data_IF_198017168035
#
_entry.id   IF_198017168035
#
_cell.length_a   1.000
_cell.length_b   1.000
_cell.length_c   1.000
_cell.angle_alpha   90.00
_cell.angle_beta   90.00
_cell.angle_gamma   90.00
#
_symmetry.space_group_name_H-M   'P 1'
#
loop_
_entity.id
_entity.type
_entity.pdbx_description
1 polymer ?
#
# COMPACT_ATOMS: atom_id res chain seq x y z
N UNK A 1 -9.74 -5.18 16.78
CA UNK A 1 -8.66 -4.53 16.52
C UNK A 1 -8.37 -4.87 15.13
N UNK A 2 -7.67 -3.71 13.85
CA UNK A 2 -7.55 -3.80 13.09
C UNK A 2 -5.95 -5.49 12.76
N UNK A 3 -6.42 -6.10 11.89
CA UNK A 3 -5.51 -7.01 11.95
C UNK A 3 -3.85 -6.42 11.18
N UNK A 4 -2.96 -6.57 12.46
CA UNK A 4 -1.83 -5.60 11.74
C UNK A 4 -0.55 -6.19 11.43
N UNK A 5 0.06 -6.96 10.01
CA UNK A 5 1.07 -7.84 10.41
C UNK A 5 2.03 -7.15 10.14
N UNK A 6 3.66 -8.26 10.16
CA UNK A 6 4.64 -7.90 10.08
C UNK A 6 5.08 -9.18 9.14
N UNK A 7 5.72 -8.57 8.08
CA UNK A 7 6.31 -9.34 7.20
C UNK A 7 8.20 -9.82 7.97
N UNK A 8 8.21 -11.16 8.40
CA UNK A 8 9.85 -11.74 8.83
C UNK A 8 10.59 -12.12 7.95
N UNK A 9 11.92 -12.06 7.56
CA UNK A 9 13.03 -12.06 6.90
C UNK A 9 13.07 -13.46 5.84
N UNK A 10 11.95 -13.94 5.76
CA UNK A 10 11.45 -15.26 5.28
C UNK A 10 10.46 -15.18 4.47
N UNK A 11 9.75 -13.83 4.08
CA UNK A 11 8.91 -13.87 3.85
C UNK A 11 7.01 -14.35 4.57
N UNK A 12 7.13 -14.76 5.52
CA UNK A 12 6.23 -15.10 6.82
C UNK A 12 5.13 -14.13 6.97
N UNK A 13 3.88 -13.89 7.10
CA UNK A 13 3.30 -12.57 7.71
C UNK A 13 3.11 -13.39 9.09
N UNK A 14 3.81 -12.34 10.40
CA UNK A 14 2.83 -12.36 11.71
C UNK A 14 2.23 -11.87 12.21
N UNK A 15 0.84 -12.17 12.44
CA UNK A 15 -0.41 -11.38 12.79
C UNK A 15 -0.08 -10.76 14.38
N UNK A 16 0.26 -9.86 14.72
CA UNK A 16 -0.38 -8.82 15.47
C UNK A 16 -1.17 -8.44 15.90
N UNK A 17 -1.46 -8.97 17.15
CA UNK A 17 -3.36 -8.80 17.93
C UNK A 17 -3.59 -7.65 18.39
N UNK A 18 -2.28 -7.27 19.61
CA UNK A 18 -2.41 -6.82 20.17
C UNK A 18 -1.11 -6.48 20.78
N UNK A 19 -0.30 -5.10 20.98
CA UNK A 19 0.72 -4.62 21.66
C UNK A 19 0.35 -3.91 22.68
N UNK A 20 1.28 -4.61 23.72
CA UNK A 20 1.19 -4.19 25.37
C UNK A 20 1.58 -2.98 25.98
N UNK A 21 0.22 -2.04 26.49
CA UNK A 21 1.16 -1.18 27.18
C UNK A 21 1.85 -1.24 28.05
N UNK A 22 2.38 -0.22 29.08
CA UNK A 22 2.84 -0.21 30.54
C UNK A 22 1.89 -0.09 31.66
N UNK A 23 0.38 0.39 31.32
CA UNK A 23 -0.61 0.66 32.44
C UNK A 23 -0.65 -0.66 33.59
N UNK A 24 -0.44 -0.77 34.54
CA UNK A 24 -0.49 -1.59 35.62
C UNK A 24 -2.03 -2.06 36.12
N UNK A 25 -3.25 -0.76 35.72
CA UNK A 25 -4.26 -1.39 36.29
C UNK A 25 -5.14 -2.60 35.03
N UNK A 26 -4.12 -2.17 33.70
CA UNK A 26 -4.71 -3.17 32.53
C UNK A 26 -3.96 -4.44 32.32
N UNK A 27 -5.54 -5.81 32.26
CA UNK A 27 -5.00 -7.12 31.98
C UNK A 27 -4.07 -7.36 30.82
N UNK A 28 -4.07 -6.52 29.88
CA UNK A 28 -3.52 -7.14 28.25
C UNK A 28 -2.55 -5.79 28.63
N UNK A 29 -1.25 -5.57 29.66
CA UNK A 29 -0.01 -4.86 29.54
C UNK A 29 0.99 -5.75 30.23
N UNK A 30 2.08 -5.37 29.85
CA UNK A 30 3.66 -5.63 30.51
C UNK A 30 3.79 -6.36 31.66
N UNK A 31 2.99 -5.59 32.46
CA UNK A 31 2.86 -5.81 34.16
C UNK A 31 1.42 -5.80 34.67
N UNK A 32 0.38 -6.31 34.24
CA UNK A 32 -0.88 -6.73 34.10
C UNK A 32 -1.40 -8.06 34.62
N UNK A 33 -2.24 -8.52 34.74
CA UNK A 33 -2.54 -9.81 35.46
C UNK A 33 -1.73 -10.71 33.67
N UNK A 34 -2.23 -10.59 32.69
CA UNK A 34 -1.92 -11.52 31.63
C UNK A 34 -0.55 -10.84 30.84
N UNK A 35 -0.11 -10.06 32.07
CA UNK A 35 1.73 -9.51 31.32
C UNK A 35 2.97 -10.62 31.39
N UNK A 36 4.06 -10.03 31.22
CA UNK A 36 4.77 -10.84 30.94
C UNK A 36 5.65 -12.17 32.14
N UNK A 37 5.05 -11.82 33.33
CA UNK A 37 5.09 -13.00 34.32
C UNK A 37 4.24 -14.24 34.28
N UNK A 38 2.82 -13.55 33.57
CA UNK A 38 2.22 -14.95 33.24
C UNK A 38 2.71 -15.47 32.02
N UNK A 39 2.95 -15.26 30.94
CA UNK A 39 3.63 -15.89 30.02
C UNK A 39 4.98 -16.82 30.29
N UNK A 40 5.82 -16.03 31.57
CA UNK A 40 6.43 -16.87 31.75
C UNK A 40 6.30 -18.07 32.77
N UNK A 41 5.25 -17.45 34.16
CA UNK A 41 5.69 -18.59 34.79
C UNK A 41 4.35 -19.65 34.80
N UNK A 42 3.49 -19.19 33.75
CA UNK A 42 2.48 -20.19 33.47
C UNK A 42 2.32 -21.39 32.44
N UNK A 43 2.92 -20.31 30.98
CA UNK A 43 3.34 -21.07 29.61
C UNK A 43 4.59 -20.81 29.64
N UNK A 44 5.74 -21.07 30.66
CA UNK A 44 6.48 -21.59 30.61
C UNK A 44 7.85 -20.56 29.57
N UNK A 45 7.22 -20.21 29.01
CA UNK A 45 7.81 -18.81 28.28
C UNK A 45 9.38 -18.71 28.71
N UNK A 46 10.53 -18.64 27.50
CA UNK A 46 11.91 -18.30 28.18
C UNK A 46 12.11 -16.77 28.97
N UNK A 47 12.73 -16.87 30.18
CA UNK A 47 12.88 -15.62 29.96
C UNK A 47 13.66 -14.57 29.70
N UNK A 48 13.90 -14.42 28.34
CA UNK A 48 14.73 -13.60 27.74
C UNK A 48 14.49 -12.31 27.94
N UNK A 49 13.87 -11.82 28.41
CA UNK A 49 13.08 -10.01 28.58
C UNK A 49 12.02 -9.94 28.87
N UNK A 50 10.94 -9.29 27.91
CA UNK A 50 9.70 -8.72 28.37
C UNK A 50 9.24 -8.81 27.10
N UNK A 51 7.70 -9.50 27.08
CA UNK A 51 6.43 -9.95 26.43
C UNK A 51 6.02 -8.00 25.86
N UNK A 52 5.84 -8.34 24.70
CA UNK A 52 5.19 -6.85 24.23
C UNK A 52 4.15 -6.96 23.35
N UNK A 53 3.68 -8.01 22.34
CA UNK A 53 2.66 -8.54 21.18
C UNK A 53 2.03 -9.83 21.67
N UNK A 54 1.02 -9.53 21.02
CA UNK A 54 0.59 -11.03 21.30
C UNK A 54 0.10 -11.31 19.66
N UNK A 55 0.01 -12.72 19.53
CA UNK A 55 -0.35 -12.87 17.96
C UNK A 55 -1.96 -13.49 17.72
N UNK A 56 -1.98 -13.68 16.68
CA UNK A 56 -3.89 -14.35 16.52
C UNK A 56 -3.56 -16.18 17.00
N UNK A 57 -2.46 -16.53 17.57
CA UNK A 57 -2.09 -17.95 17.94
C UNK A 57 -2.65 -18.11 19.20
N UNK A 58 -3.24 -17.02 19.97
CA UNK A 58 -3.90 -17.09 21.47
C UNK A 58 -2.68 -17.68 22.24
N UNK A 59 -1.19 -17.05 22.11
CA UNK A 59 -0.98 -17.83 23.46
C UNK A 59 0.23 -18.61 22.58
N UNK A 60 0.44 -19.43 21.56
CA UNK A 60 0.88 -20.43 21.42
C UNK A 60 2.21 -19.91 20.91
N UNK A 61 2.50 -18.53 20.09
CA UNK A 61 3.48 -17.72 19.72
C UNK A 61 3.41 -16.40 20.15
N UNK A 62 4.50 -15.69 20.84
CA UNK A 62 4.28 -14.34 21.50
C UNK A 62 5.60 -13.48 21.02
N UNK A 63 5.56 -12.47 20.84
CA UNK A 63 6.40 -11.07 20.49
C UNK A 63 7.38 -10.55 22.29
N UNK A 64 8.50 -10.52 22.11
CA UNK A 64 8.98 -10.34 23.12
C UNK A 64 10.10 -9.26 22.53
N UNK A 65 10.59 -8.48 23.52
CA UNK A 65 11.63 -7.73 23.70
C UNK A 65 12.92 -8.84 24.10
N UNK A 66 14.14 -8.99 23.29
CA UNK A 66 14.83 -9.98 24.07
C UNK A 66 16.35 -9.17 24.10
N UNK A 67 16.54 -9.36 25.29
CA UNK A 67 17.49 -8.39 26.24
C UNK A 67 18.73 -9.14 26.35
N UNK A 68 18.73 -10.50 25.91
CA UNK A 68 20.35 -11.71 26.42
C UNK A 68 21.66 -11.25 25.92
N UNK A 69 21.63 -10.03 24.88
CA UNK A 69 22.96 -9.94 23.72
C UNK A 69 23.18 -8.29 24.48
N UNK A 70 22.46 -7.60 24.65
CA UNK A 70 22.07 -6.23 25.21
C UNK A 70 22.06 -5.37 26.62
N UNK A 71 21.71 -6.47 27.73
CA UNK A 71 21.75 -6.32 28.54
C UNK A 71 20.29 -5.34 28.62
N UNK A 72 20.14 -4.85 30.67
CA UNK A 72 18.82 -4.75 30.73
C UNK A 72 19.03 -2.80 30.12
N UNK A 73 20.04 -2.24 29.89
CA UNK A 73 19.89 -1.21 29.53
C UNK A 73 20.54 -0.68 28.05
N UNK A 74 20.22 -1.63 27.67
CA UNK A 74 21.03 -1.83 25.60
C UNK A 74 19.36 -1.57 24.91
N UNK A 75 19.72 -1.54 23.57
CA UNK A 75 18.35 -1.79 22.50
C UNK A 75 18.00 -3.47 22.44
N UNK A 76 17.19 -3.78 23.03
CA UNK A 76 16.67 -4.72 22.57
C UNK A 76 16.33 -5.46 21.23
N UNK A 77 16.36 -6.61 20.81
CA UNK A 77 15.83 -7.26 19.35
C UNK A 77 14.37 -7.60 19.68
N UNK A 78 13.74 -7.39 18.47
CA UNK A 78 12.28 -7.94 18.72
C UNK A 78 12.55 -9.45 18.39
N UNK A 79 11.63 -10.12 19.12
CA UNK A 79 11.94 -11.83 18.61
C UNK A 79 10.22 -12.42 18.78
N UNK A 80 10.05 -13.36 17.53
CA UNK A 80 8.98 -14.18 17.85
C UNK A 80 9.33 -15.57 18.70
N UNK A 81 8.32 -15.90 19.27
CA UNK A 81 9.19 -17.30 20.52
C UNK A 81 7.64 -18.06 19.83
N UNK A 82 8.11 -19.21 19.64
CA UNK A 82 7.05 -20.37 19.06
C UNK A 82 6.76 -21.39 20.04
N UNK A 83 5.70 -22.03 21.23
CA UNK A 83 5.74 -22.61 22.27
C UNK A 83 6.06 -23.87 21.04
N UNK A 84 4.70 -23.89 20.20
CA UNK A 84 5.12 -25.45 19.76
C UNK A 84 5.80 -25.90 19.14
N UNK A 85 6.83 -24.95 18.52
CA UNK A 85 8.21 -25.07 17.90
C UNK A 85 9.52 -25.14 18.96
N UNK A 86 9.02 -25.85 20.30
CA UNK A 86 9.63 -25.72 21.59
C UNK A 86 10.55 -24.86 21.85
N UNK A 87 9.66 -23.49 21.44
CA UNK A 87 10.14 -22.15 21.80
C UNK A 87 11.14 -21.70 21.04
N UNK A 88 10.90 -22.08 20.07
CA UNK A 88 12.09 -21.64 19.04
C UNK A 88 11.93 -20.03 18.88
N UNK A 89 13.13 -19.49 18.56
CA UNK A 89 12.90 -17.99 18.75
C UNK A 89 13.43 -17.57 17.26
N UNK A 90 12.72 -17.01 16.70
CA UNK A 90 12.64 -16.22 14.67
C UNK A 90 13.29 -14.40 15.49
N UNK A 91 14.07 -13.88 14.87
CA UNK A 91 14.42 -12.53 14.94
C UNK A 91 13.65 -11.79 13.60
N UNK A 92 12.31 -11.00 14.43
CA UNK A 92 11.68 -10.01 13.57
C UNK A 92 12.54 -8.99 13.21
N UNK A 93 12.68 -8.09 14.21
CA UNK A 93 13.98 -6.62 13.97
C UNK A 93 14.43 -6.13 14.85
N UNK A 94 15.56 -5.67 15.07
CA UNK A 94 16.58 -5.19 15.03
C UNK A 94 16.76 -4.09 16.66
N UNK A 95 15.51 -3.69 16.30
CA UNK A 95 15.27 -2.55 17.46
C UNK A 95 13.01 -2.73 17.92
N UNK A 96 12.94 -2.45 18.51
CA UNK A 96 11.50 -2.16 19.10
C UNK A 96 11.02 -1.55 17.86
N UNK A 97 11.55 0.09 17.43
CA UNK A 97 11.20 1.21 16.79
C UNK A 97 11.16 0.55 15.05
N UNK A 98 12.07 -0.05 14.90
CA UNK A 98 12.28 -1.00 13.72
C UNK A 98 10.96 -2.10 13.13
N UNK A 99 10.59 -2.38 14.22
CA UNK A 99 9.36 -3.42 14.55
C UNK A 99 8.26 -2.70 14.20
N UNK A 100 7.86 -1.53 15.14
CA UNK A 100 7.05 -0.65 14.65
C UNK A 100 6.71 0.20 13.51
N UNK A 101 7.58 0.60 12.38
CA UNK A 101 8.04 1.09 11.47
C UNK A 101 7.46 -0.21 10.36
N UNK A 102 7.57 -1.74 10.45
CA UNK A 102 7.32 -2.09 9.50
C UNK A 102 5.58 -2.84 10.01
N UNK A 103 4.65 -2.63 10.79
CA UNK A 103 3.79 -2.98 10.91
C UNK A 103 2.87 -2.62 9.85
N UNK A 104 2.10 -3.24 9.59
CA UNK A 104 1.31 -2.99 8.20
C UNK A 104 -0.10 -3.15 8.16
N UNK A 105 -1.31 -2.65 7.93
CA UNK A 105 -2.78 -3.60 7.59
C UNK A 105 -2.65 -4.34 6.39
N UNK A 106 -3.12 -5.45 6.86
CA UNK A 106 -3.12 -6.56 5.37
C UNK A 106 -4.06 -5.91 4.56
N UNK A 107 -4.06 -5.56 3.34
CA UNK A 107 -5.44 -5.25 2.46
C UNK A 107 -6.50 -6.66 2.55
N UNK A 108 -5.91 -7.71 2.65
CA UNK A 108 -6.89 -8.82 2.64
C UNK A 108 -7.54 -9.17 3.76
N UNK A 109 -7.12 -8.63 4.75
CA UNK A 109 -7.78 -8.72 6.20
C UNK A 109 -8.61 -7.72 6.55
N UNK A 110 -8.37 -6.59 6.02
CA UNK A 110 -9.55 -5.46 6.36
C UNK A 110 -10.62 -5.68 5.77
N UNK A 111 -11.93 -5.20 6.72
CA UNK A 111 -12.95 -5.42 6.65
C UNK A 111 -13.70 -3.96 5.68
N UNK A 112 -14.61 -3.93 4.99
CA UNK A 112 -14.81 -2.96 4.46
C UNK A 112 -15.43 -1.81 5.46
N UNK A 113 -15.86 -2.09 6.67
CA UNK A 113 -15.81 -1.26 7.76
C UNK A 113 -14.94 -0.11 8.49
N UNK A 114 -13.95 -0.86 8.17
CA UNK A 114 -12.56 -0.74 8.66
C UNK A 114 -12.03 -0.08 7.85
N UNK A 115 -11.46 -0.17 6.63
CA UNK A 115 -11.48 0.48 5.41
C UNK A 115 -11.97 1.53 5.29
N UNK A 116 -13.25 2.03 5.36
CA UNK A 116 -14.09 2.69 5.60
C UNK A 116 -13.84 3.87 6.31
N UNK A 117 -13.61 3.70 7.88
CA UNK A 117 -12.98 4.65 8.84
C UNK A 117 -11.71 5.23 8.49
N UNK A 118 -11.21 4.49 7.64
CA UNK A 118 -9.46 4.97 7.41
C UNK A 118 -9.35 6.36 6.85
N UNK A 119 -8.53 7.73 6.76
CA UNK A 119 -8.66 8.56 6.08
C UNK A 119 -8.23 8.22 4.47
N UNK A 120 -8.31 9.50 3.89
CA UNK A 120 -8.61 8.64 2.47
C UNK A 120 -7.13 8.85 1.85
N UNK A 121 -5.89 9.46 2.70
CA UNK A 121 -4.67 9.63 2.25
C UNK A 121 -4.03 8.04 2.82
N UNK A 122 -4.72 7.17 4.21
CA UNK A 122 -4.16 6.32 4.51
C UNK A 122 -4.90 4.65 3.47
N UNK A 123 -6.19 4.90 2.90
CA UNK A 123 -6.40 4.24 2.34
C UNK A 123 -5.61 4.18 0.67
N UNK A 124 -5.10 5.60 0.54
CA UNK A 124 -4.22 5.39 -0.69
C UNK A 124 -3.15 4.72 -0.30
N UNK A 125 -2.77 4.90 0.61
CA UNK A 125 -1.45 4.51 1.04
C UNK A 125 -1.02 2.84 1.48
N UNK A 126 -2.48 2.33 1.87
CA UNK A 126 -2.77 0.98 2.00
C UNK A 126 -3.10 0.13 0.74
N UNK A 127 -3.60 0.87 -0.45
CA UNK A 127 -3.52 0.38 -1.75
C UNK A 127 -2.55 0.47 -2.48
N UNK A 128 -1.44 1.28 -2.30
CA UNK A 128 0.17 1.55 -2.97
C UNK A 128 0.70 0.82 -2.46
N UNK A 129 0.98 0.17 -0.89
CA UNK A 129 1.58 -0.12 -0.97
C UNK A 129 1.45 -2.05 -0.99
N UNK A 130 -0.22 -2.09 -1.18
CA UNK A 130 -0.52 -3.49 -1.07
C UNK A 130 -0.78 -3.81 -2.80
N UNK A 131 -1.42 -3.07 -3.19
CA UNK A 131 -2.15 -3.96 -4.39
C UNK A 131 -1.85 -4.91 -5.55
N UNK A 132 -0.54 -4.82 -5.20
CA UNK A 132 0.14 -6.29 -6.12
C UNK A 132 0.04 -7.44 -5.70
N UNK A 133 -0.34 -7.46 -4.38
CA UNK A 133 -0.62 -8.90 -3.47
C UNK A 133 -1.84 -9.06 -3.31
N UNK A 134 -3.33 -7.98 -3.84
CA UNK A 134 -4.70 -8.51 -4.17
C UNK A 134 -4.82 -7.17 -4.48
N UNK A 135 -5.14 -7.15 -6.02
CA UNK A 135 -5.78 -6.04 -6.75
C UNK A 135 -7.32 -6.43 -6.89
N UNK A 136 -7.89 -7.28 -6.74
CA UNK A 136 -8.93 -7.38 -6.31
C UNK A 136 -9.78 -6.59 -5.74
N UNK A 137 -9.17 -7.27 -4.14
CA UNK A 137 -9.67 -7.10 -3.14
C UNK A 137 -9.42 -5.27 -2.93
N UNK A 138 -8.51 -4.44 -3.33
CA UNK A 138 -8.23 -3.30 -3.39
C UNK A 138 -9.60 -2.40 -4.59
N UNK A 139 -9.87 -3.04 -5.79
CA UNK A 139 -10.88 -2.99 -6.61
C UNK A 139 -12.57 -2.77 -5.82
N UNK A 140 -12.69 -4.21 -5.21
CA UNK A 140 -13.56 -4.15 -4.70
C UNK A 140 -13.66 -3.08 -3.09
N UNK A 141 -12.64 -2.52 -1.93
CA UNK A 141 -13.01 -2.01 -0.95
C UNK A 141 -13.37 -0.84 -1.43
N UNK A 142 -12.51 -0.05 -2.68
CA UNK A 142 -12.93 1.13 -3.22
C UNK A 142 -14.51 1.68 -3.83
N UNK A 143 -14.74 0.62 -4.26
CA UNK A 143 -15.95 0.06 -5.11
C UNK A 143 -17.07 0.01 -4.17
N UNK A 144 -17.30 -1.20 -3.57
CA UNK A 144 -17.95 -0.56 -1.91
C UNK A 144 -18.26 0.76 -1.34
N UNK A 145 -17.31 1.49 -1.65
CA UNK A 145 -17.67 2.71 -0.47
C UNK A 145 -18.72 3.43 -1.78
N UNK A 146 -19.05 3.01 -2.99
CA UNK A 146 -19.43 3.60 -3.98
C UNK A 146 -19.28 4.59 -4.88
N UNK A 147 -18.86 4.93 -5.66
CA UNK A 147 -17.98 5.66 -7.36
C UNK A 147 -18.63 7.09 -6.84
N UNK A 148 -19.68 7.45 -6.73
CA UNK A 148 -20.29 8.31 -6.13
C UNK A 148 -19.91 8.96 -4.98
N UNK A 149 -19.22 8.54 -4.08
CA UNK A 149 -18.79 9.17 -2.73
C UNK A 149 -17.34 8.68 -2.69
N UNK A 150 -16.46 8.39 -3.88
CA UNK A 150 -15.24 8.30 -3.51
C UNK A 150 -14.91 9.94 -3.93
N UNK A 151 -13.81 10.52 -2.98
CA UNK A 151 -12.91 12.03 -3.37
C UNK A 151 -11.96 11.89 -4.56
N UNK A 152 -11.91 12.52 -4.71
CA UNK A 152 -10.87 12.79 -6.04
C UNK A 152 -9.58 12.37 -5.82
N UNK A 153 -8.84 11.56 -4.98
CA UNK A 153 -7.37 11.00 -5.00
C UNK A 153 -7.95 9.50 -4.66
N UNK A 154 -9.00 8.99 -4.27
CA UNK A 154 -9.73 8.05 -4.52
C UNK A 154 -10.42 7.59 -5.90
N UNK A 155 -10.74 8.20 -6.68
CA UNK A 155 -11.41 8.22 -7.83
C UNK A 155 -9.63 8.30 -8.87
N UNK A 156 -9.16 8.78 -8.59
CA UNK A 156 -7.55 8.89 -9.20
C UNK A 156 -6.89 7.87 -8.92
N UNK A 157 -6.83 7.37 -8.14
CA UNK A 157 -6.56 5.86 -7.35
C UNK A 157 -7.08 4.62 -8.18
N UNK A 158 -8.85 4.60 -8.07
CA UNK A 158 -9.15 3.24 -8.87
C UNK A 158 -9.16 3.37 -10.37
N UNK A 159 -9.32 4.69 -10.40
CA UNK A 159 -9.09 5.06 -12.00
C UNK A 159 -7.23 4.46 -12.71
N UNK A 160 -6.65 4.60 -12.05
CA UNK A 160 -4.79 4.01 -12.16
C UNK A 160 -5.19 2.62 -12.02
N UNK A 161 -5.80 2.17 -10.66
CA UNK A 161 -5.64 0.58 -10.67
C UNK A 161 -6.54 0.12 -12.33
N UNK A 162 -7.65 0.39 -12.88
CA UNK A 162 -8.39 0.11 -13.84
C UNK A 162 -7.48 0.36 -15.00
N UNK A 163 -6.80 1.43 -15.07
CA UNK A 163 -5.68 1.72 -16.28
C UNK A 163 -4.53 0.64 -16.23
N UNK A 164 -4.22 0.00 -15.25
CA UNK A 164 -3.42 -0.83 -15.17
C UNK A 164 -3.99 -2.61 -15.29
N UNK A 165 -5.19 -3.00 -15.39
CA UNK A 165 -5.92 -3.90 -15.31
C UNK A 165 -6.81 -4.21 -16.88
N UNK A 166 -6.38 -3.42 -17.99
CA UNK A 166 -6.90 -3.05 -19.42
C UNK A 166 -8.82 -2.66 -18.88
N UNK A 167 -8.62 -1.88 -18.20
CA UNK A 167 -9.96 -1.13 -17.90
C UNK A 167 -9.36 -0.05 -18.53
N UNK A 168 -9.22 0.39 -19.49
CA UNK A 168 -8.69 1.72 -20.00
C UNK A 168 -10.54 3.06 -19.81
N UNK A 169 -11.49 2.34 -20.52
CA UNK A 169 -12.55 2.91 -21.31
C UNK A 169 -13.22 3.45 -19.62
N UNK A 170 -13.23 2.44 -18.55
CA UNK A 170 -13.49 2.88 -17.04
C UNK A 170 -12.79 3.67 -16.44
N UNK A 171 -11.66 3.85 -16.57
CA UNK A 171 -10.55 4.32 -16.22
C UNK A 171 -10.81 6.21 -16.55
N UNK A 172 -11.07 6.11 -17.64
CA UNK A 172 -11.20 7.35 -18.06
C UNK A 172 -12.95 7.97 -17.67
N UNK A 173 -13.73 7.22 -17.99
CA UNK A 173 -15.34 7.86 -16.92
C UNK A 173 -15.03 8.40 -15.50
N UNK A 174 -13.55 7.46 -14.14
CA UNK A 174 -13.56 8.15 -13.76
C UNK A 174 -12.92 9.12 -13.55
N UNK A 175 -12.03 9.02 -14.36
CA UNK A 175 -11.03 10.64 -14.12
C UNK A 175 -11.66 11.95 -14.74
N UNK A 176 -12.96 12.11 -16.06
CA UNK A 176 -13.75 12.56 -15.95
C UNK A 176 -14.55 13.21 -15.10
N UNK A 177 -15.20 12.40 -13.70
CA UNK A 177 -15.82 12.79 -12.83
C UNK A 177 -15.02 13.80 -11.49
N UNK A 178 -13.58 13.96 -11.68
CA UNK A 178 -12.54 14.55 -11.08
C UNK A 178 -13.00 16.28 -11.41
N UNK A 179 -13.25 17.07 -10.33
CA UNK A 179 -13.14 18.18 -10.44
C UNK A 179 -11.65 19.26 -11.02
N UNK A 180 -11.54 19.99 -12.13
CA UNK A 180 -11.01 20.64 -12.58
C UNK A 180 -9.71 21.29 -11.76
N UNK A 181 -10.12 21.29 -10.58
CA UNK A 181 -9.59 22.19 -9.35
C UNK A 181 -8.67 20.98 -8.68
N UNK A 182 -8.90 19.77 -8.53
CA UNK A 182 -7.89 18.41 -8.32
C UNK A 182 -7.42 18.05 -9.92
N UNK A 183 -7.26 18.58 -10.65
CA UNK A 183 -6.39 18.19 -11.46
C UNK A 183 -5.08 18.52 -11.68
N UNK A 184 -4.02 17.25 -11.77
CA UNK A 184 -3.11 17.88 -11.55
C UNK A 184 -2.14 17.40 -12.59
N UNK A 185 -0.70 17.14 -12.44
CA UNK A 185 0.15 16.58 -13.15
C UNK A 185 -0.39 15.46 -13.68
N UNK A 186 -0.75 14.43 -12.59
CA UNK A 186 -0.50 12.89 -12.07
C UNK A 186 -2.24 12.56 -13.32
N UNK A 187 -3.61 13.25 -13.14
CA UNK A 187 -4.76 13.07 -13.62
C UNK A 187 -4.61 13.59 -15.09
N UNK A 188 -3.66 14.13 -15.64
CA UNK A 188 -3.16 14.76 -17.11
C UNK A 188 -2.33 13.37 -17.64
N UNK A 189 -1.34 12.79 -17.21
CA UNK A 189 -0.80 11.59 -17.25
C UNK A 189 -1.88 10.61 -17.66
N UNK A 190 -2.52 9.86 -16.51
CA UNK A 190 -3.35 8.88 -16.43
C UNK A 190 -4.23 8.85 -17.23
N UNK A 191 -5.09 9.88 -17.45
CA UNK A 191 -6.20 10.25 -18.09
C UNK A 191 -5.48 10.01 -19.42
N UNK A 192 -4.52 10.42 -19.89
CA UNK A 192 -3.83 10.26 -21.18
C UNK A 192 -3.37 8.85 -21.99
N UNK A 193 -2.96 8.38 -20.47
CA UNK A 193 -1.97 6.65 -20.98
C UNK A 193 -3.63 5.96 -21.16
N UNK A 194 -4.66 5.98 -20.07
CA UNK A 194 -5.92 5.72 -20.58
C UNK A 194 -6.65 5.44 -22.08
N UNK A 195 -6.41 6.72 -22.60
CA UNK A 195 -6.30 7.20 -24.23
C UNK A 195 -5.64 6.21 -25.08
N UNK A 196 -4.44 6.49 -24.57
CA UNK A 196 -2.94 5.79 -25.58
C UNK A 196 -3.51 4.48 -25.71
N UNK A 197 -4.03 3.64 -24.64
CA UNK A 197 -4.49 1.78 -24.63
C UNK A 197 -5.22 2.04 -25.31
N UNK A 198 -6.44 2.60 -25.08
CA UNK A 198 -7.95 2.63 -26.11
C UNK A 198 -7.75 2.63 -27.82
N UNK A 199 -6.38 3.66 -27.49
CA UNK A 199 -6.13 3.91 -29.21
C UNK A 199 -4.94 3.04 -29.81
N UNK A 200 -5.04 1.73 -29.10
CA UNK A 200 -4.24 1.07 -29.61
C UNK A 200 -4.90 0.27 -31.30
N UNK A 201 -3.46 0.57 -32.14
CA UNK A 201 -3.88 0.12 -33.19
C UNK A 201 -4.63 1.57 -34.12
N UNK A 202 -5.07 2.18 -33.61
CA UNK A 202 -6.24 3.16 -34.58
C UNK A 202 -5.03 4.20 -35.42
N UNK A 203 -5.41 5.19 -35.71
CA UNK A 203 -5.11 6.09 -36.96
C UNK A 203 -4.75 7.09 -36.18
N UNK A 204 -3.74 7.94 -36.52
CA UNK A 204 -3.27 9.61 -36.08
C UNK A 204 -4.04 10.45 -35.53
N UNK A 205 -5.35 10.62 -36.42
CA UNK A 205 -6.63 11.44 -36.57
C UNK A 205 -7.61 10.79 -35.85
N UNK A 206 -7.53 9.51 -34.95
CA UNK A 206 -8.62 8.87 -34.47
C UNK A 206 -8.78 10.06 -32.84
N UNK A 207 -9.87 10.03 -32.24
CA UNK A 207 -9.90 10.39 -31.42
C UNK A 207 -9.56 10.39 -30.41
N UNK A 208 -8.84 9.33 -29.83
CA UNK A 208 -8.27 8.73 -28.87
C UNK A 208 -6.73 8.85 -28.68
N UNK A 209 -6.34 8.78 -30.08
CA UNK A 209 -4.58 9.23 -30.31
C UNK A 209 -4.51 10.65 -29.61
N UNK A 210 -5.56 11.49 -30.41
CA UNK A 210 -5.67 13.42 -29.74
C UNK A 210 -5.80 13.70 -28.64
N UNK A 211 -6.72 12.59 -28.21
CA UNK A 211 -6.88 13.02 -27.26
C UNK A 211 -5.79 12.65 -25.70
N UNK A 212 -4.84 11.58 -26.10
CA UNK A 212 -4.34 10.98 -25.65
C UNK A 212 -2.54 12.44 -25.36
N UNK A 213 -2.49 12.63 -27.16
CA UNK A 213 -1.02 13.51 -26.87
C UNK A 213 -1.73 14.74 -26.61
N UNK A 214 -2.87 15.27 -26.39
CA UNK A 214 -2.96 16.66 -25.82
C UNK A 214 -2.84 16.33 -23.95
N UNK A 215 -3.30 15.07 -23.45
CA UNK A 215 -3.15 14.89 -21.84
C UNK A 215 -1.72 14.66 -21.92
N UNK A 216 -0.86 14.25 -22.55
CA UNK A 216 -0.10 13.81 -21.70
C UNK A 216 1.57 14.75 -22.36
N UNK A 217 0.78 16.01 -23.63
CA UNK A 217 1.46 17.16 -23.76
C UNK A 217 1.34 18.55 -22.52
N UNK A 218 0.07 17.79 -21.61
CA UNK A 218 -0.46 19.28 -20.61
C UNK A 218 0.59 18.32 -19.60
N UNK A 219 0.73 16.94 -19.40
CA UNK A 219 1.10 16.75 -18.10
C UNK A 219 2.81 16.64 -18.46
N UNK A 220 3.49 16.87 -19.71
CA UNK A 220 5.08 17.07 -19.92
C UNK A 220 4.99 18.08 -19.59
N UNK A 221 4.06 19.54 -19.45
CA UNK A 221 4.35 20.81 -19.09
C UNK A 221 4.51 21.18 -17.82
N UNK A 222 3.62 20.63 -16.72
CA UNK A 222 2.99 20.23 -15.67
C UNK A 222 4.49 19.35 -14.69
N UNK A 223 5.01 18.54 -15.58
CA UNK A 223 6.01 17.83 -14.26
C UNK A 223 7.45 18.87 -14.60
N UNK A 224 7.67 18.88 -15.87
CA UNK A 224 8.90 20.29 -16.21
C UNK A 224 8.29 21.20 -15.49
N UNK A 225 7.58 22.15 -15.22
CA UNK A 225 7.41 23.19 -14.25
C UNK A 225 7.29 22.57 -13.01
N UNK A 226 7.31 21.66 -12.40
CA UNK A 226 7.30 20.91 -10.86
C UNK A 226 8.63 20.12 -11.06
N UNK A 227 9.63 20.44 -11.52
CA UNK A 227 11.12 19.88 -11.49
C UNK A 227 10.97 18.28 -11.68
N UNK A 228 9.60 17.18 -11.98
CA UNK A 228 9.58 16.01 -11.91
C UNK A 228 10.47 15.61 -13.19
N UNK A 229 11.47 14.98 -13.40
CA UNK A 229 12.39 14.34 -14.41
C UNK A 229 11.73 13.17 -14.43
N UNK A 230 11.40 12.28 -13.39
CA UNK A 230 11.38 10.79 -13.81
C UNK A 230 9.89 10.29 -14.41
N UNK A 231 9.06 11.53 -13.89
CA UNK A 231 7.37 11.63 -14.30
C UNK A 231 7.72 12.25 -15.70
N UNK A 232 8.20 13.00 -16.01
CA UNK A 232 7.95 13.11 -17.55
C UNK A 232 8.84 12.48 -18.40
N UNK A 233 9.95 11.71 -17.92
CA UNK A 233 10.09 10.02 -18.74
C UNK A 233 9.14 9.15 -19.07
N UNK A 234 8.32 9.17 -17.71
CA UNK A 234 6.87 8.60 -18.16
C UNK A 234 5.93 9.03 -19.33
N UNK A 235 5.75 9.98 -19.33
CA UNK A 235 4.95 10.65 -20.19
C UNK A 235 5.74 10.89 -21.89
N UNK A 236 7.04 10.60 -21.90
CA UNK A 236 7.68 10.16 -23.11
C UNK A 236 7.98 8.73 -23.57
N UNK A 237 7.62 7.76 -22.70
CA UNK A 237 7.43 6.86 -22.59
C UNK A 237 5.77 6.39 -23.21
N UNK A 238 4.92 7.19 -23.12
CA UNK A 238 3.63 7.13 -23.60
C UNK A 238 3.42 7.84 -24.34
N UNK A 239 4.04 8.95 -25.39
CA UNK A 239 4.14 9.46 -26.56
C UNK A 239 4.73 7.99 -27.90
N UNK A 240 5.93 7.61 -27.12
CA UNK A 240 6.40 6.68 -27.62
C UNK A 240 5.85 5.30 -27.93
N UNK A 241 4.88 4.79 -27.03
CA UNK A 241 3.99 4.21 -27.10
C UNK A 241 2.99 4.33 -27.98
N UNK A 242 2.34 5.32 -28.26
CA UNK A 242 1.48 5.92 -29.43
C UNK A 242 1.80 5.77 -31.10
N UNK A 243 3.50 6.79 -30.82
CA UNK A 243 3.59 7.03 -32.24
C UNK A 243 4.48 5.32 -32.24
N UNK A 244 4.42 3.92 -31.77
CA UNK A 244 4.81 3.04 -32.13
C UNK A 244 3.88 2.00 -33.12
N UNK A 245 2.80 2.43 -33.13
CA UNK A 245 1.45 1.89 -34.04
C UNK A 245 1.22 2.90 -35.18
N UNK A 246 1.56 4.57 -34.77
CA UNK A 246 1.44 5.32 -36.09
C UNK A 246 2.16 5.26 -37.24
N UNK A 247 1.94 5.22 -38.41
CA UNK A 247 2.20 5.41 -39.50
C UNK A 247 3.24 6.80 -39.63
N UNK A 248 4.36 7.09 -39.83
CA UNK A 248 5.30 8.43 -39.92
C UNK A 248 4.64 9.69 -40.59
N UNK A 249 4.10 8.59 -42.09
CA UNK A 249 3.21 9.51 -42.98
C UNK A 249 2.05 9.94 -42.93
N UNK A 250 1.72 9.55 -41.39
CA UNK A 250 0.14 10.39 -40.73
C UNK A 250 0.59 11.76 -40.27
N UNK A 251 1.39 11.80 -39.35
CA UNK A 251 1.82 12.54 -38.47
C UNK A 251 3.08 13.74 -38.75
N UNK A 252 3.82 13.15 -39.87
CA UNK A 252 4.93 14.14 -40.68
C UNK A 252 5.00 15.78 -40.97
N UNK A 253 3.55 15.30 -41.19
CA UNK A 253 3.00 17.14 -42.07
C UNK A 253 2.51 17.87 -40.42
N UNK A 254 2.31 17.55 -39.76
CA UNK A 254 2.13 18.01 -38.38
C UNK A 254 3.18 18.87 -37.51
N UNK A 255 4.49 17.80 -37.30
CA UNK A 255 5.95 17.79 -37.30
C UNK A 255 6.58 17.47 -37.98
N UNK A 256 7.13 18.37 -38.73
CA UNK A 256 7.92 18.22 -39.97
C UNK A 256 9.46 17.91 -39.38
#
# INVERSE_FOLDING_TARGET
ALPICFINNDGECVYVTGIYGIDRDKKNSIFGEFGNEFWISKWEYPPIGVVVADTISGGHDMIFLDYRECGPTGEPKVVRVDQEGDYSITLLADSFGDFIKQLYISIEDITDEEFQALSDEDKVKLINEQEDLDIDRAMELLTNIGIDNLSPILLSTLGRIYNNNDRAAEAVELFERIDESYRDWSWYYRKGYAHASLAHGESYHSEHVQQALQLIETAMKKTKEAHLEKQLSWCCEVVAYILSFIKPSEYEKDYP
#
